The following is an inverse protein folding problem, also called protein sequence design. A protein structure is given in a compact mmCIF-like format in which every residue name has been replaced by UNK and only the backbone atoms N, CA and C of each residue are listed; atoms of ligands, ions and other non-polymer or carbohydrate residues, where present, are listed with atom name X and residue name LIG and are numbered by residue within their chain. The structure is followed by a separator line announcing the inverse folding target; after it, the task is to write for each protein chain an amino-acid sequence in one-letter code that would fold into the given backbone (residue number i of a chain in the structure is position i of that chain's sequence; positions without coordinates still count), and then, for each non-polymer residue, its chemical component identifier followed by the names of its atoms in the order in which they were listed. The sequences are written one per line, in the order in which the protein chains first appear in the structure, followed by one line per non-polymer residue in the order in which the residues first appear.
data_IF_359637191477
#
_entry.id   IF_359637191477
#
_cell.length_a   1.000
_cell.length_b   1.000
_cell.length_c   1.000
_cell.angle_alpha   90.00
_cell.angle_beta   90.00
_cell.angle_gamma   90.00
#
_symmetry.space_group_name_H-M   'P 1'
#
loop_
_entity.id
_entity.type
_entity.pdbx_description
1 polymer ?
#
# COMPACT_ATOMS: atom_id res chain seq x y z
N UNK A 1 5.77 0.37 -29.49
CA UNK A 1 6.96 0.75 -28.63
C UNK A 1 7.38 -0.10 -27.20
N UNK A 2 6.29 -0.72 -26.73
CA UNK A 2 6.84 -1.79 -25.75
C UNK A 2 7.68 -2.81 -26.04
N UNK A 3 7.03 -3.70 -27.54
CA UNK A 3 7.19 -4.83 -27.62
C UNK A 3 8.76 -4.47 -28.09
N UNK A 4 9.32 -3.43 -28.48
CA UNK A 4 10.36 -3.30 -28.98
C UNK A 4 11.90 -3.59 -27.69
N UNK A 5 11.37 -2.56 -26.76
CA UNK A 5 12.15 -2.85 -25.66
C UNK A 5 12.74 -3.81 -24.82
N UNK A 6 10.98 -4.72 -24.87
CA UNK A 6 10.92 -6.03 -24.11
C UNK A 6 11.58 -7.19 -24.85
N UNK A 7 12.12 -6.82 -25.87
CA UNK A 7 12.82 -7.84 -26.95
C UNK A 7 14.65 -7.47 -26.12
N UNK A 8 14.86 -6.22 -26.71
CA UNK A 8 16.18 -5.99 -26.53
C UNK A 8 16.61 -6.27 -24.89
N UNK A 9 15.74 -6.06 -24.18
CA UNK A 9 16.37 -6.54 -22.66
C UNK A 9 16.00 -8.12 -22.58
N UNK A 10 14.93 -8.71 -23.42
CA UNK A 10 15.49 -10.48 -23.41
C UNK A 10 16.74 -10.60 -24.10
N UNK A 11 16.98 -10.38 -25.12
CA UNK A 11 18.13 -10.49 -26.00
C UNK A 11 19.43 -10.34 -25.11
N UNK A 12 19.57 -9.10 -24.09
CA UNK A 12 20.54 -8.85 -23.13
C UNK A 12 20.73 -9.84 -22.35
N UNK A 13 19.44 -10.28 -21.62
CA UNK A 13 19.25 -11.12 -20.35
C UNK A 13 19.36 -12.95 -21.20
N UNK A 14 19.58 -13.01 -22.60
CA UNK A 14 20.24 -14.22 -23.12
C UNK A 14 21.71 -14.39 -23.34
N UNK A 15 22.59 -13.31 -23.00
CA UNK A 15 24.03 -13.02 -23.08
C UNK A 15 24.34 -14.12 -22.24
N UNK A 16 25.77 -14.78 -22.35
CA UNK A 16 26.32 -15.76 -21.25
C UNK A 16 27.07 -14.73 -20.43
N UNK A 17 27.07 -13.34 -20.55
CA UNK A 17 27.58 -12.37 -19.84
C UNK A 17 26.66 -11.89 -19.10
N UNK A 18 25.61 -12.18 -18.73
CA UNK A 18 24.35 -12.06 -18.07
C UNK A 18 24.39 -12.18 -16.46
N UNK A 19 23.83 -11.49 -15.36
CA UNK A 19 23.83 -11.57 -14.23
C UNK A 19 22.74 -11.60 -13.25
N UNK A 20 22.92 -11.97 -12.09
CA UNK A 20 21.01 -11.77 -11.02
C UNK A 20 21.45 -10.02 -10.72
N UNK A 21 20.58 -9.36 -10.38
CA UNK A 21 19.88 -7.93 -10.21
C UNK A 21 20.57 -7.97 -8.85
N UNK A 22 20.69 -8.73 -8.16
CA UNK A 22 20.50 -8.53 -6.60
C UNK A 22 21.88 -9.48 -6.37
N UNK A 23 23.12 -8.80 -6.23
CA UNK A 23 24.25 -9.76 -5.72
C UNK A 23 24.36 -9.66 -4.61
N UNK A 24 24.58 -11.16 -3.66
CA UNK A 24 25.16 -10.83 -2.15
C UNK A 24 26.09 -10.33 -1.70
N UNK A 25 26.48 -9.64 -1.20
CA UNK A 25 27.74 -8.80 -0.32
C UNK A 25 28.73 -9.32 -0.36
N UNK A 26 28.51 -10.95 -0.32
CA UNK A 26 30.04 -11.96 0.41
C UNK A 26 30.31 -11.74 -1.21
N UNK A 27 30.03 -11.30 -2.03
CA UNK A 27 30.45 -11.17 -3.84
C UNK A 27 31.02 -9.85 -3.83
N UNK A 28 30.56 -8.43 -3.32
CA UNK A 28 31.10 -7.09 -3.46
C UNK A 28 32.04 -6.91 -2.55
N UNK A 29 33.25 -7.01 -2.95
CA UNK A 29 34.58 -6.94 -1.81
C UNK A 29 35.43 -5.36 -2.35
N UNK A 30 35.10 -5.15 -4.07
CA UNK A 30 36.07 -4.08 -4.15
C UNK A 30 35.51 -3.44 -5.29
N UNK A 31 35.80 -1.77 -5.21
CA UNK A 31 35.57 -0.75 -6.02
C UNK A 31 35.05 -1.18 -7.01
N UNK A 32 35.86 -2.41 -8.03
CA UNK A 32 36.17 -2.24 -9.60
C UNK A 32 34.24 -3.55 -9.83
N UNK A 33 34.31 -4.46 -8.92
CA UNK A 33 32.62 -5.30 -8.62
C UNK A 33 31.23 -4.09 -8.30
N UNK A 34 32.13 -3.34 -7.64
CA UNK A 34 30.77 -2.62 -7.21
C UNK A 34 30.30 -1.17 -8.67
N UNK A 35 31.06 -1.24 -9.84
CA UNK A 35 31.36 -0.20 -10.71
C UNK A 35 30.77 -1.04 -12.03
N UNK A 36 31.32 -2.55 -11.90
CA UNK A 36 30.64 -3.43 -12.61
C UNK A 36 29.41 -3.91 -12.95
N UNK A 37 28.64 -3.60 -11.60
CA UNK A 37 27.09 -3.50 -10.84
C UNK A 37 25.99 -2.55 -11.86
N UNK A 38 26.98 -1.46 -12.21
CA UNK A 38 25.94 -0.35 -13.05
C UNK A 38 26.46 -0.32 -14.70
N UNK A 39 25.83 -2.09 -15.56
CA UNK A 39 25.85 -1.98 -16.23
C UNK A 39 24.40 -1.94 -17.33
N UNK A 40 24.42 -1.88 -18.68
CA UNK A 40 23.61 -1.85 -19.37
C UNK A 40 22.42 -2.61 -19.05
N UNK A 41 23.06 -4.05 -18.82
CA UNK A 41 21.84 -5.62 -18.35
C UNK A 41 21.14 -4.88 -17.07
N UNK A 42 21.77 -4.23 -16.04
CA UNK A 42 20.95 -4.03 -14.74
C UNK A 42 20.19 -3.26 -15.10
N UNK A 43 20.28 -2.24 -15.67
CA UNK A 43 19.45 -1.01 -16.07
C UNK A 43 17.98 -1.75 -17.06
N UNK A 44 18.45 -2.73 -18.11
CA UNK A 44 17.54 -3.05 -18.83
C UNK A 44 16.91 -4.19 -18.08
N UNK A 45 17.36 -5.24 -17.15
CA UNK A 45 16.43 -5.81 -16.61
C UNK A 45 15.67 -4.91 -15.53
N UNK A 46 16.27 -3.82 -14.93
CA UNK A 46 15.40 -3.22 -13.92
C UNK A 46 14.57 -2.40 -14.00
N UNK A 47 14.92 -1.66 -15.30
CA UNK A 47 13.41 -1.07 -16.15
C UNK A 47 12.72 -2.16 -16.44
N UNK A 48 12.75 -3.50 -16.44
CA UNK A 48 11.38 -3.96 -16.80
C UNK A 48 10.68 -4.53 -15.90
N UNK A 49 11.15 -4.89 -14.73
CA UNK A 49 10.79 -5.17 -13.40
C UNK A 49 10.02 -3.85 -12.77
N UNK A 50 10.48 -2.86 -13.03
CA UNK A 50 9.52 -1.97 -12.93
C UNK A 50 8.42 -1.63 -13.99
N UNK A 51 8.72 -2.00 -14.60
CA UNK A 51 7.64 -1.59 -16.04
C UNK A 51 6.71 -2.96 -15.79
N UNK A 52 6.88 -4.17 -15.72
CA UNK A 52 6.13 -5.21 -15.03
C UNK A 52 5.24 -5.04 -13.53
N UNK A 53 5.96 -3.97 -12.79
CA UNK A 53 5.44 -3.59 -11.34
C UNK A 53 4.18 -2.65 -11.38
N UNK A 54 4.36 -1.60 -12.34
CA UNK A 54 3.68 -1.10 -12.69
C UNK A 54 2.52 -1.38 -13.36
N UNK A 55 2.62 -2.28 -14.15
CA UNK A 55 1.45 -3.15 -15.05
C UNK A 55 0.95 -4.16 -14.03
N UNK A 56 1.20 -4.81 -13.30
CA UNK A 56 0.52 -5.46 -11.49
C UNK A 56 -0.05 -4.50 -10.93
N UNK A 57 0.21 -3.55 -10.48
CA UNK A 57 -0.10 -2.78 -9.32
C UNK A 57 -0.80 -1.29 -10.02
N UNK A 58 -1.34 -1.22 -11.20
CA UNK A 58 -1.69 0.48 -11.96
C UNK A 58 -0.81 1.06 -11.40
N UNK A 59 -0.79 1.99 -13.23
CA UNK A 59 0.38 2.90 -13.27
C UNK A 59 -0.03 4.27 -11.97
N UNK A 60 -0.93 4.55 -11.57
CA UNK A 60 -1.40 5.92 -11.00
C UNK A 60 -1.02 5.48 -9.52
N UNK A 61 -1.09 3.99 -8.54
CA UNK A 61 -0.68 3.56 -7.61
C UNK A 61 1.32 3.28 -8.01
N UNK A 62 1.67 2.76 -8.75
CA UNK A 62 3.03 2.91 -9.04
C UNK A 62 3.77 3.89 -9.09
N UNK A 63 3.24 5.04 -9.39
CA UNK A 63 3.79 6.90 -9.52
C UNK A 63 3.13 7.04 -8.11
N UNK A 64 2.35 7.32 -7.64
CA UNK A 64 2.40 7.20 -6.72
C UNK A 64 3.00 6.76 -5.16
N UNK A 65 3.55 5.66 -5.40
CA UNK A 65 3.98 5.06 -4.68
C UNK A 65 5.94 5.02 -4.88
N UNK A 66 6.47 5.31 -6.20
CA UNK A 66 7.29 5.97 -6.13
C UNK A 66 7.56 7.36 -5.54
N UNK A 67 6.48 8.62 -5.62
CA UNK A 67 6.69 9.79 -5.09
C UNK A 67 7.22 9.54 -3.83
N UNK A 68 6.23 8.73 -2.86
CA UNK A 68 6.04 8.15 -1.60
C UNK A 68 7.65 8.07 -1.37
N UNK A 69 8.20 7.17 -1.92
CA UNK A 69 9.38 5.95 -1.36
C UNK A 69 10.64 7.09 -1.52
N UNK A 70 10.77 8.41 -2.76
CA UNK A 70 11.99 9.20 -2.82
C UNK A 70 11.76 9.77 -1.91
N UNK A 71 10.18 10.47 -1.48
CA UNK A 71 10.37 11.52 -0.36
C UNK A 71 10.93 11.21 1.11
N UNK A 72 10.71 9.74 0.99
CA UNK A 72 10.89 9.42 2.64
C UNK A 72 12.24 8.98 2.74
N UNK A 73 13.03 8.73 1.49
CA UNK A 73 14.43 8.35 1.95
C UNK A 73 15.24 9.29 1.00
N UNK A 74 14.58 10.50 0.87
CA UNK A 74 15.50 11.44 0.63
C UNK A 74 16.37 11.83 1.23
N UNK A 75 18.32 11.31 1.11
CA UNK A 75 19.46 11.47 1.45
C UNK A 75 19.83 10.54 2.56
N UNK A 76 19.03 9.30 2.38
CA UNK A 76 19.45 7.81 3.45
C UNK A 76 19.48 7.10 2.25
N UNK A 77 19.98 6.03 3.24
CA UNK A 77 19.97 4.19 2.71
C UNK A 77 18.68 3.90 2.59
N UNK A 78 18.36 2.91 1.50
CA UNK A 78 17.72 2.14 1.17
C UNK A 78 17.74 0.33 1.41
N UNK A 79 17.13 -0.27 1.77
CA UNK A 79 17.04 -1.71 1.49
C UNK A 79 16.29 -2.27 0.02
N UNK A 80 16.46 -3.38 -0.18
CA UNK A 80 15.71 -3.43 -1.73
C UNK A 80 14.09 -3.82 -1.55
N UNK A 81 13.53 -4.08 0.06
CA UNK A 81 12.30 -3.96 -0.10
C UNK A 81 11.45 -2.82 0.02
N UNK A 82 12.27 -2.20 0.64
CA UNK A 82 11.54 -0.66 0.66
C UNK A 82 10.74 0.05 -0.19
N UNK A 83 11.05 -0.24 -1.69
CA UNK A 83 10.57 0.61 -2.78
C UNK A 83 9.30 -0.40 -2.84
N UNK A 84 9.22 -1.66 -2.58
CA UNK A 84 7.77 -2.46 -2.57
C UNK A 84 6.85 -2.24 -1.35
N UNK A 85 7.45 -2.39 -0.07
CA UNK A 85 6.80 -1.71 0.79
C UNK A 85 5.72 0.02 0.46
N UNK A 86 6.68 0.80 0.65
CA UNK A 86 5.84 1.65 0.11
C UNK A 86 4.78 1.49 -1.10
N UNK A 87 4.86 0.72 -2.50
CA UNK A 87 4.21 0.53 -3.63
C UNK A 87 3.09 -0.04 -2.87
N UNK A 88 2.92 -0.96 -1.77
CA UNK A 88 2.21 -2.07 -0.82
C UNK A 88 1.32 -1.40 -0.47
N UNK A 89 1.99 -0.21 0.37
CA UNK A 89 1.56 0.97 0.85
C UNK A 89 0.55 2.09 0.65
N UNK A 90 0.82 2.43 -0.86
CA UNK A 90 -0.35 3.18 -1.64
C UNK A 90 -1.37 2.14 -2.21
N UNK A 91 -0.80 0.86 -3.10
CA UNK A 91 -1.71 0.46 -3.69
C UNK A 91 -3.00 -0.39 -2.73
N UNK A 92 -2.38 -0.38 -1.33
CA UNK A 92 -3.36 -0.88 -0.11
C UNK A 92 -4.52 0.43 -0.25
N UNK A 93 -4.88 1.46 -0.94
CA UNK A 93 -6.09 2.68 -0.95
C UNK A 93 -5.87 3.09 0.70
N UNK A 94 -5.01 4.32 0.77
CA UNK A 94 -4.18 4.58 2.13
C UNK A 94 -4.95 4.76 3.08
N UNK A 95 -4.47 5.40 4.55
CA UNK A 95 -5.04 5.56 5.68
C UNK A 95 -5.27 7.55 5.01
N UNK A 96 -4.65 7.82 3.92
CA UNK A 96 -4.84 9.48 4.13
C UNK A 96 -6.37 9.42 3.42
N UNK A 97 -6.67 8.33 2.55
CA UNK A 97 -8.16 9.00 2.06
C UNK A 97 -9.30 8.34 2.98
N UNK A 98 -8.83 7.75 3.92
CA UNK A 98 -9.76 6.90 4.96
C UNK A 98 -9.77 8.52 5.92
N UNK A 99 -8.62 8.97 6.41
CA UNK A 99 -8.40 10.05 7.33
C UNK A 99 -9.05 12.09 7.13
N UNK A 100 -8.89 11.82 5.38
CA UNK A 100 -9.51 13.09 4.58
C UNK A 100 -11.06 12.75 5.08
N UNK A 101 -11.73 11.59 4.60
CA UNK A 101 -13.25 11.16 4.79
C UNK A 101 -13.51 11.14 6.32
N UNK A 102 -12.53 10.73 7.20
CA UNK A 102 -12.83 10.91 8.82
C UNK A 102 -12.70 12.21 9.21
N UNK A 103 -11.52 13.71 8.80
CA UNK A 103 -11.72 14.78 9.22
C UNK A 103 -13.01 15.35 8.63
N UNK A 104 -13.65 15.11 7.14
CA UNK A 104 -14.54 15.81 6.43
C UNK A 104 -15.74 14.98 7.56
N UNK A 105 -16.16 13.71 7.74
CA UNK A 105 -17.23 13.23 9.06
C UNK A 105 -16.85 14.16 10.31
N UNK A 106 -16.28 14.78 10.80
CA UNK A 106 -16.16 15.24 11.98
C UNK A 106 -16.66 16.67 11.61
N UNK A 107 -16.02 17.40 10.54
CA UNK A 107 -16.36 18.57 10.46
C UNK A 107 -18.16 19.26 9.72
N UNK A 108 -18.53 18.08 8.82
CA UNK A 108 -19.61 18.53 8.55
C UNK A 108 -20.92 18.14 9.23
N UNK A 109 -21.81 19.18 9.12
CA UNK A 109 -22.96 19.65 9.64
C UNK A 109 -24.60 18.58 8.89
N UNK A 110 -23.91 18.59 7.92
CA UNK A 110 -24.86 17.61 7.08
C UNK A 110 -25.39 15.84 7.38
N UNK A 111 -26.29 15.86 8.11
CA UNK A 111 -26.59 14.26 8.70
C UNK A 111 -26.52 13.46 6.93
N UNK A 112 -27.02 13.37 5.99
CA UNK A 112 -26.55 13.07 5.13
C UNK A 112 -25.62 12.38 4.38
N UNK A 113 -24.48 13.81 4.71
CA UNK A 113 -23.10 13.42 4.10
C UNK A 113 -22.35 12.77 5.51
N UNK A 114 -22.89 12.90 6.14
CA UNK A 114 -22.48 11.57 7.61
C UNK A 114 -22.40 10.77 7.13
N UNK A 115 -23.93 10.10 6.83
CA UNK A 115 -24.22 8.33 7.06
C UNK A 115 -23.43 8.13 5.82
N UNK A 116 -23.31 8.83 4.19
CA UNK A 116 -22.15 8.31 3.18
C UNK A 116 -21.18 8.30 3.57
N UNK A 117 -20.56 8.98 4.48
CA UNK A 117 -19.03 9.32 4.90
C UNK A 117 -19.04 8.24 5.67
N UNK A 118 -19.58 7.35 6.86
CA UNK A 118 -19.72 6.78 7.75
C UNK A 118 -20.04 5.13 6.55
N UNK A 119 -20.78 5.05 5.93
CA UNK A 119 -20.78 3.95 5.27
C UNK A 119 -19.58 3.53 4.51
N UNK A 120 -19.02 4.78 3.55
CA UNK A 120 -17.92 4.43 2.79
C UNK A 120 -15.91 4.20 3.75
N UNK A 121 -16.28 4.87 4.76
CA UNK A 121 -15.55 4.19 5.91
C UNK A 121 -14.93 3.25 6.48
N UNK A 122 -16.02 2.36 6.52
CA UNK A 122 -16.56 0.93 6.38
C UNK A 122 -15.73 0.29 5.13
N UNK A 123 -16.38 0.74 3.99
CA UNK A 123 -15.53 0.17 2.78
C UNK A 123 -14.32 -0.25 2.92
N UNK A 124 -13.53 0.07 3.51
CA UNK A 124 -11.58 0.05 3.41
C UNK A 124 -11.55 -1.40 3.85
N UNK A 125 -10.62 -2.22 2.81
CA UNK A 125 -9.85 -3.24 2.80
C UNK A 125 -8.79 -3.54 3.74
N UNK A 126 -8.50 -2.64 4.84
CA UNK A 126 -7.37 -2.73 5.84
C UNK A 126 -8.07 -3.02 7.52
N UNK A 127 -7.49 -4.22 7.61
CA UNK A 127 -8.28 -4.69 8.68
C UNK A 127 -7.29 -3.93 10.21
N UNK A 128 -6.74 -3.02 10.23
CA UNK A 128 -6.12 -2.07 11.25
C UNK A 128 -6.87 -1.13 11.02
N UNK A 129 -7.10 -0.53 10.12
CA UNK A 129 -8.25 0.65 9.82
C UNK A 129 -10.03 0.34 10.39
N UNK A 130 -10.20 -0.82 9.64
CA UNK A 130 -11.39 -1.59 10.67
C UNK A 130 -11.51 -1.72 12.27
N UNK A 131 -10.46 -2.04 12.38
CA UNK A 131 -10.39 -2.52 13.97
C UNK A 131 -10.35 -1.20 14.41
N UNK A 132 -9.32 -0.16 14.41
CA UNK A 132 -9.67 1.38 15.04
C UNK A 132 -10.77 2.05 14.56
N UNK A 133 -11.62 1.62 13.62
CA UNK A 133 -12.76 2.18 13.44
C UNK A 133 -14.01 1.64 14.66
N UNK A 134 -13.40 0.25 14.57
CA UNK A 134 -15.03 -0.63 15.82
C UNK A 134 -14.25 0.50 17.24
N UNK A 135 -12.79 0.11 17.87
CA UNK A 135 -12.27 1.05 18.82
C UNK A 135 -13.06 2.50 18.75
N UNK A 136 -13.21 3.45 18.10
CA UNK A 136 -13.93 4.98 17.75
C UNK A 136 -15.58 4.28 18.25
N UNK A 137 -16.11 3.08 17.85
CA UNK A 137 -17.49 2.87 18.23
C UNK A 137 -18.00 2.65 19.68
N UNK A 138 -16.54 2.58 20.44
CA UNK A 138 -16.30 2.86 22.16
C UNK A 138 -16.63 4.16 22.49
N UNK A 139 -16.30 5.31 22.18
CA UNK A 139 -16.03 6.66 22.24
C UNK A 139 -17.28 7.28 21.74
N UNK A 140 -18.31 7.53 22.63
CA UNK A 140 -19.52 8.50 22.03
C UNK A 140 -18.70 9.60 22.10
N UNK A 141 -17.50 10.67 22.10
CA UNK A 141 -17.11 11.87 21.57
C UNK A 141 -16.93 11.28 19.68
N UNK A 142 -16.45 10.41 19.39
CA UNK A 142 -16.30 9.90 18.08
C UNK A 142 -17.52 9.64 17.43
N UNK A 143 -18.06 8.72 17.88
CA UNK A 143 -19.05 8.26 17.12
C UNK A 143 -20.58 8.24 18.03
N UNK A 144 -21.60 8.83 17.91
CA UNK A 144 -22.68 8.90 18.31
C UNK A 144 -23.80 7.75 18.60
N UNK A 145 -23.91 7.25 20.00
CA UNK A 145 -24.70 5.81 20.28
C UNK A 145 -25.70 5.61 19.42
N UNK A 146 -26.05 6.27 18.64
CA UNK A 146 -27.24 5.86 17.38
C UNK A 146 -26.56 5.28 16.56
N UNK A 147 -25.66 6.05 15.87
CA UNK A 147 -24.83 5.60 14.65
C UNK A 147 -23.95 4.04 15.00
N UNK A 148 -23.73 3.63 16.41
CA UNK A 148 -22.76 2.81 16.78
C UNK A 148 -23.15 1.25 15.09
N UNK A 149 -24.53 1.12 16.00
CA UNK A 149 -24.95 -0.19 15.58
C UNK A 149 -24.96 -0.52 14.04
N UNK A 150 -25.16 0.93 13.24
CA UNK A 150 -24.96 0.78 11.94
C UNK A 150 -23.73 0.84 11.64
N UNK A 151 -22.70 0.91 12.64
CA UNK A 151 -21.32 1.43 11.80
C UNK A 151 -20.77 0.33 11.92
N UNK A 152 -21.25 -0.82 13.28
CA UNK A 152 -20.66 -2.20 13.33
C UNK A 152 -21.26 -2.80 12.24
N UNK A 153 -22.38 -2.82 11.96
CA UNK A 153 -23.26 -3.68 10.72
C UNK A 153 -22.31 -3.38 9.23
N UNK A 154 -21.92 -1.84 8.90
CA UNK A 154 -21.47 -2.13 7.79
C UNK A 154 -19.91 -2.35 7.90
N UNK A 155 -19.44 -2.52 8.86
CA UNK A 155 -17.83 -2.87 8.75
C UNK A 155 -18.03 -4.58 8.92
N UNK A 156 -19.21 -5.07 9.39
CA UNK A 156 -19.89 -6.77 9.29
C UNK A 156 -20.03 -6.93 7.93
N UNK A 157 -20.23 -6.09 6.87
CA UNK A 157 -20.69 -6.71 5.36
C UNK A 157 -19.62 -6.37 4.65
N UNK A 158 -17.85 -5.60 5.49
CA UNK A 158 -17.20 -5.78 4.78
C UNK A 158 -16.35 -7.10 4.38
N UNK A 159 -15.84 -7.93 3.55
CA UNK A 159 -15.18 -9.13 3.52
C UNK A 159 -13.98 -9.29 4.66
N UNK A 160 -13.37 -7.87 4.66
CA UNK A 160 -12.03 -7.98 5.41
C UNK A 160 -12.65 -7.63 6.87
N UNK A 161 -13.88 -7.18 7.41
CA UNK A 161 -13.76 -7.08 8.63
C UNK A 161 -14.87 -7.50 9.26
N UNK A 162 -15.44 -8.72 8.34
CA UNK A 162 -16.65 -9.28 9.47
C UNK A 162 -15.67 -10.21 10.42
N UNK A 163 -15.00 -10.76 10.30
CA UNK A 163 -14.31 -11.75 11.49
C UNK A 163 -13.92 -10.64 12.26
N UNK A 164 -13.56 -9.33 12.03
CA UNK A 164 -13.26 -8.54 13.19
C UNK A 164 -14.23 -8.20 13.92
N UNK A 165 -15.52 -7.97 13.27
CA UNK A 165 -16.65 -7.11 13.79
C UNK A 165 -16.99 -8.41 14.76
N UNK A 166 -16.93 -9.50 14.55
CA UNK A 166 -17.60 -10.78 14.93
C UNK A 166 -16.04 -11.02 16.57
N UNK A 167 -15.21 -10.84 16.34
CA UNK A 167 -14.51 -11.02 17.75
C UNK A 167 -15.06 -10.05 18.29
N UNK A 168 -14.91 -8.40 17.66
CA UNK A 168 -15.24 -7.25 18.97
C UNK A 168 -16.81 -7.51 19.19
N UNK A 169 -17.52 -7.90 19.17
CA UNK A 169 -18.49 -8.07 19.82
C UNK A 169 -18.68 -9.12 20.63
N UNK A 170 -17.96 -10.43 20.58
CA UNK A 170 -18.04 -11.30 21.72
C UNK A 170 -17.13 -10.67 22.78
N UNK A 171 -15.89 -9.95 22.34
CA UNK A 171 -15.01 -9.17 23.66
C UNK A 171 -15.95 -8.04 24.50
N UNK A 172 -16.72 -7.51 23.72
CA UNK A 172 -17.56 -6.15 24.71
C UNK A 172 -19.06 -6.26 24.81
N UNK A 173 -19.17 -7.85 24.50
CA UNK A 173 -20.57 -8.02 25.13
C UNK A 173 -20.65 -8.78 26.78
N UNK A 174 -20.86 -7.95 27.86
CA UNK A 174 -21.13 -8.54 28.91
C UNK A 174 -22.33 -9.15 28.91
N UNK A 175 -22.37 -10.62 29.82
CA UNK A 175 -23.16 -11.51 29.93
C UNK A 175 -24.20 -11.05 30.73
#
# INVERSE_FOLDING_TARGET
MIMSELHSAFEEDALTSSHPLSTPLEEVQTTSQILGMFDAISYSKGAMVLRMLADLVGEDVFDNGIRAYLKAFKGKNVEQSDLWDFIQTVAAGDKKEWEFAWEKFQSSTDTSEKDQLRKALACTKKTWLLSRYLEYTLDPDKIRLMDVASTVYFIAQNAAGQALAWNFIRANWDY
#
